data_IF_794332553600
#
_entry.id   IF_794332553600
#
_cell.length_a   1.000
_cell.length_b   1.000
_cell.length_c   1.000
_cell.angle_alpha   90.00
_cell.angle_beta   90.00
_cell.angle_gamma   90.00
#
_symmetry.space_group_name_H-M   'P 1'
#
loop_
_entity.id
_entity.type
_entity.pdbx_description
1 polymer ?
#
# COMPACT_ATOMS: atom_id res chain seq x y z
N UNK A 1 0.33 17.35 -60.37
CA UNK A 1 0.69 17.19 -58.82
C UNK A 1 1.85 17.68 -58.44
N UNK A 2 1.84 17.79 -56.82
CA UNK A 2 2.93 18.79 -56.65
C UNK A 2 3.95 18.01 -55.88
N UNK A 3 4.91 17.79 -56.65
CA UNK A 3 6.78 17.44 -56.30
C UNK A 3 7.27 18.18 -54.94
N UNK A 4 7.92 16.95 -53.86
CA UNK A 4 8.55 17.30 -53.06
C UNK A 4 9.85 16.62 -52.26
N UNK A 5 10.89 17.56 -52.48
CA UNK A 5 12.47 16.88 -52.26
C UNK A 5 12.15 15.69 -50.98
N UNK A 6 13.15 15.15 -50.75
CA UNK A 6 13.41 14.60 -49.52
C UNK A 6 13.36 15.68 -48.43
N UNK A 7 13.52 16.55 -48.12
CA UNK A 7 13.57 17.71 -47.31
C UNK A 7 11.94 18.17 -47.43
N UNK A 8 11.64 18.78 -47.95
CA UNK A 8 9.87 18.65 -48.10
C UNK A 8 9.19 18.15 -47.58
N UNK A 9 9.13 16.64 -47.77
CA UNK A 9 8.37 16.24 -47.20
C UNK A 9 8.66 15.56 -45.56
N UNK A 10 10.23 16.03 -45.46
CA UNK A 10 10.20 16.00 -44.06
C UNK A 10 10.20 17.08 -42.81
N UNK A 11 10.40 18.43 -44.05
CA UNK A 11 9.31 19.47 -43.22
C UNK A 11 7.89 19.04 -42.79
N UNK A 12 7.05 18.57 -43.73
CA UNK A 12 5.90 18.72 -44.23
C UNK A 12 5.33 17.21 -42.95
N UNK A 13 6.07 16.40 -42.99
CA UNK A 13 5.34 15.43 -42.42
C UNK A 13 6.15 15.36 -40.72
N UNK A 14 7.21 16.87 -40.40
CA UNK A 14 7.48 16.91 -38.67
C UNK A 14 8.38 15.90 -38.79
N UNK A 15 9.08 15.55 -39.63
CA UNK A 15 10.46 14.31 -39.26
C UNK A 15 11.24 14.73 -39.97
N UNK A 16 12.78 13.76 -38.98
CA UNK A 16 13.65 14.16 -39.69
C UNK A 16 14.21 14.01 -41.04
N UNK A 17 15.00 14.32 -42.15
CA UNK A 17 15.42 13.50 -43.55
C UNK A 17 16.05 12.92 -43.08
N UNK A 18 16.85 11.98 -41.87
CA UNK A 18 17.55 11.07 -41.82
C UNK A 18 15.98 10.13 -41.59
N UNK A 19 15.12 10.09 -41.00
CA UNK A 19 13.89 9.28 -40.35
C UNK A 19 13.27 8.65 -42.38
N UNK A 20 13.18 9.76 -42.87
CA UNK A 20 12.73 9.66 -44.22
C UNK A 20 13.28 8.81 -45.25
N UNK A 21 14.85 8.87 -44.82
CA UNK A 21 15.50 7.77 -45.84
C UNK A 21 15.89 7.03 -45.10
N UNK A 22 15.89 6.78 -43.56
CA UNK A 22 15.60 5.12 -43.27
C UNK A 22 13.81 4.38 -43.75
N UNK A 23 13.33 5.18 -43.66
CA UNK A 23 11.93 4.30 -44.52
C UNK A 23 12.70 3.88 -46.13
N UNK A 24 13.19 4.94 -46.99
CA UNK A 24 13.62 4.71 -47.79
C UNK A 24 14.24 3.18 -48.22
N UNK A 25 15.40 3.27 -46.81
CA UNK A 25 16.00 2.20 -46.77
C UNK A 25 15.52 0.88 -46.90
N UNK A 26 14.31 0.65 -45.62
CA UNK A 26 13.82 -0.25 -44.96
C UNK A 26 12.66 -0.95 -46.18
N UNK A 27 12.53 -0.15 -47.16
CA UNK A 27 11.09 -0.39 -48.14
C UNK A 27 10.25 0.21 -48.02
N UNK A 28 10.22 0.18 -47.16
CA UNK A 28 8.51 0.82 -46.82
C UNK A 28 8.30 2.09 -47.00
N UNK A 29 8.72 3.22 -47.68
CA UNK A 29 8.70 4.17 -48.39
C UNK A 29 9.12 4.79 -49.44
N UNK A 30 8.94 4.28 -50.78
CA UNK A 30 9.64 4.63 -51.63
C UNK A 30 9.51 5.73 -52.44
N UNK A 31 10.43 6.61 -53.15
CA UNK A 31 10.01 7.71 -53.67
C UNK A 31 9.37 7.64 -55.15
N UNK A 32 8.77 8.52 -55.68
CA UNK A 32 7.92 8.40 -56.92
C UNK A 32 8.77 8.50 -58.15
N UNK A 33 9.89 8.45 -58.20
CA UNK A 33 10.70 9.11 -59.22
C UNK A 33 12.14 9.69 -58.83
N UNK A 34 13.38 9.78 -59.61
CA UNK A 34 14.21 10.06 -59.48
C UNK A 34 14.43 11.48 -60.55
N UNK A 35 14.58 13.12 -60.24
CA UNK A 35 15.08 13.89 -61.40
C UNK A 35 16.15 13.71 -61.66
N UNK A 36 16.23 14.72 -63.12
CA UNK A 36 17.47 14.59 -63.76
C UNK A 36 19.49 15.05 -62.92
N UNK A 37 18.86 15.30 -62.00
CA UNK A 37 19.81 15.87 -61.07
C UNK A 37 19.92 14.46 -60.07
N UNK A 38 19.74 13.31 -60.40
CA UNK A 38 19.65 12.43 -59.39
C UNK A 38 19.04 12.09 -57.99
N UNK A 39 17.79 13.53 -58.07
CA UNK A 39 17.45 13.88 -56.61
C UNK A 39 16.16 12.65 -56.51
N UNK A 40 16.12 12.23 -55.07
CA UNK A 40 14.47 11.68 -54.83
C UNK A 40 13.62 12.65 -54.52
N UNK A 41 12.59 12.19 -55.45
CA UNK A 41 11.12 13.05 -55.83
C UNK A 41 10.14 12.42 -54.69
N UNK A 42 8.93 12.94 -54.61
CA UNK A 42 8.06 12.46 -54.18
C UNK A 42 6.86 13.31 -54.37
N UNK A 43 5.36 12.69 -54.30
CA UNK A 43 4.50 13.01 -54.73
C UNK A 43 3.42 13.21 -53.67
N UNK A 44 2.03 13.91 -53.57
CA UNK A 44 1.09 13.96 -52.53
C UNK A 44 0.68 12.33 -52.13
N UNK A 45 0.74 11.75 -52.79
CA UNK A 45 0.36 10.40 -52.18
C UNK A 45 1.91 9.99 -51.58
N UNK A 46 2.98 9.67 -51.50
CA UNK A 46 3.99 9.53 -50.38
C UNK A 46 4.02 10.15 -49.48
N UNK A 47 3.61 11.45 -49.39
CA UNK A 47 2.99 11.85 -48.40
C UNK A 47 2.09 11.64 -47.17
N UNK A 48 1.04 11.15 -47.99
CA UNK A 48 -0.09 10.54 -47.10
C UNK A 48 0.19 9.27 -46.66
N UNK A 49 1.55 8.59 -47.78
CA UNK A 49 1.77 7.21 -46.87
C UNK A 49 3.03 7.40 -45.79
N UNK A 50 3.74 8.08 -45.82
CA UNK A 50 4.58 8.48 -45.08
C UNK A 50 4.22 9.06 -43.81
N UNK A 51 2.73 9.74 -43.39
CA UNK A 51 1.95 10.05 -42.31
C UNK A 51 1.12 9.10 -42.18
N UNK A 52 0.50 8.09 -42.35
CA UNK A 52 0.37 6.83 -42.20
C UNK A 52 0.94 5.80 -41.57
N UNK A 53 2.56 5.86 -41.76
CA UNK A 53 3.51 5.26 -41.54
C UNK A 53 4.01 5.65 -39.73
N UNK A 54 3.61 7.50 -39.80
CA UNK A 54 3.97 7.81 -38.59
C UNK A 54 2.73 7.49 -37.61
N UNK A 55 1.79 7.39 -38.03
CA UNK A 55 0.56 7.22 -37.03
C UNK A 55 0.71 6.21 -36.10
N UNK A 56 0.80 4.70 -37.11
CA UNK A 56 1.01 3.30 -37.37
C UNK A 56 2.23 3.47 -36.04
N UNK A 57 3.30 3.94 -36.52
CA UNK A 57 4.47 3.82 -35.71
C UNK A 57 4.52 4.68 -34.23
N UNK A 58 3.48 5.50 -33.76
CA UNK A 58 3.15 6.16 -32.59
C UNK A 58 2.10 5.11 -32.18
N UNK A 59 1.23 4.32 -32.57
CA UNK A 59 0.50 3.55 -32.10
C UNK A 59 1.53 2.45 -31.55
N UNK A 60 2.65 2.11 -31.97
CA UNK A 60 3.35 1.05 -31.29
C UNK A 60 3.87 -0.29 -32.51
N UNK A 61 3.05 0.16 -33.64
CA UNK A 61 3.41 -1.20 -34.64
C UNK A 61 4.91 -0.95 -35.19
N UNK A 62 5.06 -2.41 -34.99
CA UNK A 62 6.48 -2.52 -35.98
C UNK A 62 6.54 -2.51 -36.83
N UNK A 63 8.02 -1.68 -37.89
CA UNK A 63 8.05 -1.45 -39.33
C UNK A 63 7.84 -2.63 -39.96
N UNK A 64 7.77 -4.14 -39.45
CA UNK A 64 7.33 -5.03 -40.21
C UNK A 64 5.70 -5.73 -40.58
N UNK A 65 5.59 -5.09 -39.23
CA UNK A 65 3.60 -4.97 -39.80
C UNK A 65 3.32 -3.79 -40.51
N UNK A 66 4.14 -2.52 -40.46
CA UNK A 66 3.07 -1.82 -41.14
C UNK A 66 3.55 -2.03 -42.68
N UNK A 67 4.78 -2.62 -42.91
CA UNK A 67 5.14 -3.01 -44.05
C UNK A 67 4.45 -4.38 -45.31
N UNK A 68 3.74 -5.25 -44.32
CA UNK A 68 2.27 -6.26 -44.13
C UNK A 68 1.18 -5.39 -44.38
N UNK A 69 1.08 -4.48 -43.80
CA UNK A 69 -0.11 -3.73 -43.99
C UNK A 69 -0.64 -2.63 -45.00
N UNK A 70 0.70 -1.80 -45.04
CA UNK A 70 0.90 -1.07 -46.80
C UNK A 70 0.90 -2.32 -47.72
N UNK A 71 0.30 -3.48 -48.14
CA UNK A 71 0.47 -4.30 -49.17
C UNK A 71 -0.66 -4.45 -49.54
N UNK A 72 -1.56 -5.02 -48.73
CA UNK A 72 -2.83 -6.08 -48.89
C UNK A 72 -4.12 -5.14 -47.88
N UNK A 73 -5.16 -5.02 -49.23
CA UNK A 73 -6.81 -4.39 -48.19
C UNK A 73 -7.21 -5.34 -46.92
N UNK A 74 -7.18 -6.36 -46.83
CA UNK A 74 -7.62 -7.21 -45.94
C UNK A 74 -6.84 -7.13 -44.66
N UNK A 75 -6.12 -6.84 -44.65
CA UNK A 75 -4.77 -6.63 -43.36
C UNK A 75 -5.25 -5.46 -43.36
N UNK A 76 -5.69 -4.16 -43.40
CA UNK A 76 -6.15 -2.74 -42.57
C UNK A 76 -7.67 -3.63 -41.91
N UNK A 77 -8.77 -4.51 -42.13
CA UNK A 77 -9.44 -4.90 -41.37
C UNK A 77 -8.55 -5.87 -40.25
N UNK A 78 -7.79 -6.27 -40.00
CA UNK A 78 -7.12 -6.94 -38.97
C UNK A 78 -6.15 -6.13 -38.32
N UNK A 79 -5.73 -4.62 -38.85
CA UNK A 79 -4.96 -3.71 -37.94
C UNK A 79 -6.36 -2.75 -37.56
N UNK A 80 -7.71 -2.85 -37.93
CA UNK A 80 -8.64 -2.02 -37.37
C UNK A 80 -9.13 -2.71 -35.81
N UNK A 81 -9.21 -4.52 -35.84
CA UNK A 81 -9.10 -5.02 -34.80
C UNK A 81 -8.51 -4.64 -33.91
N UNK A 82 -6.54 -5.14 -34.21
CA UNK A 82 -5.54 -5.17 -33.31
C UNK A 82 -5.39 -3.78 -32.54
N UNK A 83 -6.10 -2.43 -33.15
CA UNK A 83 -6.14 -1.05 -32.67
C UNK A 83 -7.54 -0.98 -31.70
N UNK A 84 -8.17 -1.35 -31.98
CA UNK A 84 -9.54 -1.70 -30.78
C UNK A 84 -8.96 -2.31 -29.70
N UNK A 85 -8.11 -3.43 -29.97
CA UNK A 85 -7.91 -4.39 -28.83
C UNK A 85 -6.85 -3.34 -27.55
N UNK A 86 -5.81 -2.76 -28.66
CA UNK A 86 -4.91 -1.54 -27.91
C UNK A 86 -5.70 -0.65 -26.81
N UNK A 87 -7.00 -0.44 -28.10
CA UNK A 87 -7.28 0.97 -27.68
C UNK A 87 -8.36 0.59 -25.96
N UNK A 88 -8.74 -0.56 -25.96
CA UNK A 88 -9.19 -1.00 -24.93
C UNK A 88 -8.30 -1.58 -23.45
N UNK A 89 -7.38 -2.08 -23.74
CA UNK A 89 -6.38 -2.69 -23.50
C UNK A 89 -5.69 -1.05 -22.04
N UNK A 90 -5.95 0.29 -23.07
CA UNK A 90 -4.86 1.42 -22.75
C UNK A 90 -6.22 1.97 -22.08
N UNK A 91 -7.66 1.70 -22.16
CA UNK A 91 -8.56 2.13 -21.37
C UNK A 91 -8.66 1.34 -20.05
N UNK A 92 -8.53 0.26 -19.90
CA UNK A 92 -8.52 -0.44 -18.88
C UNK A 92 -7.09 0.14 -17.94
N UNK A 93 -5.98 0.11 -18.47
CA UNK A 93 -5.11 0.93 -17.38
C UNK A 93 -5.34 2.35 -16.94
N UNK A 94 -5.75 3.32 -18.10
CA UNK A 94 -6.25 4.12 -17.37
C UNK A 94 -7.02 4.31 -16.41
N UNK A 95 -8.20 3.33 -16.58
CA UNK A 95 -9.11 2.90 -15.20
C UNK A 95 -8.16 2.82 -13.96
N UNK A 96 -6.91 1.87 -14.55
CA UNK A 96 -6.21 1.14 -13.04
C UNK A 96 -5.71 2.46 -12.28
N UNK A 97 -5.10 3.11 -13.14
CA UNK A 97 -4.39 4.25 -12.84
C UNK A 97 -5.31 4.83 -12.07
N UNK A 98 -6.44 5.59 -12.39
CA UNK A 98 -7.26 6.50 -11.76
C UNK A 98 -7.76 5.69 -10.59
N UNK A 99 -7.97 4.31 -10.59
CA UNK A 99 -7.98 4.13 -9.41
C UNK A 99 -7.41 4.26 -7.79
N UNK A 100 -5.70 3.70 -8.63
CA UNK A 100 -4.36 4.18 -8.00
C UNK A 100 -4.83 5.91 -7.29
N UNK A 101 -4.58 7.32 -7.94
CA UNK A 101 -5.01 7.80 -7.77
C UNK A 101 -5.87 8.60 -6.96
N UNK A 102 -7.20 7.22 -7.04
CA UNK A 102 -8.47 7.65 -5.84
C UNK A 102 -8.22 7.32 -4.53
N UNK A 103 -7.28 6.41 -4.22
CA UNK A 103 -6.45 5.83 -3.09
C UNK A 103 -5.43 6.49 -2.61
N UNK A 104 -5.05 7.29 -3.45
CA UNK A 104 -3.91 8.05 -2.72
C UNK A 104 -4.57 9.61 -2.37
N UNK A 105 -5.60 10.19 -3.16
CA UNK A 105 -6.11 11.42 -2.65
C UNK A 105 -6.84 10.50 -1.35
N UNK A 106 -7.05 9.47 -1.09
CA UNK A 106 -8.10 8.44 0.42
C UNK A 106 -7.21 9.32 1.36
N UNK A 107 -5.88 8.75 0.96
CA UNK A 107 -4.77 8.40 1.73
C UNK A 107 -4.12 9.79 2.48
N UNK A 108 -4.05 10.44 1.15
CA UNK A 108 -4.13 12.07 1.41
C UNK A 108 -4.81 12.78 2.45
N UNK A 109 -5.73 12.91 2.50
CA UNK A 109 -7.05 12.82 3.06
C UNK A 109 -6.83 12.77 4.59
N UNK A 110 -6.99 11.32 4.97
CA UNK A 110 -6.38 11.34 6.78
C UNK A 110 -4.73 12.11 6.85
N UNK A 111 -4.31 12.29 5.73
CA UNK A 111 -2.88 12.89 6.23
C UNK A 111 -2.95 14.64 6.55
N UNK A 112 -4.19 14.94 6.25
CA UNK A 112 -4.74 16.39 6.00
C UNK A 112 -5.30 16.66 7.09
N UNK A 113 -5.85 15.71 7.87
CA UNK A 113 -7.12 15.46 8.83
C UNK A 113 -5.86 15.61 10.24
N UNK A 114 -4.98 14.75 9.92
CA UNK A 114 -4.16 14.37 11.22
C UNK A 114 -3.02 15.24 10.74
N UNK A 115 -2.39 16.17 10.98
CA UNK A 115 -1.30 17.02 10.99
C UNK A 115 0.10 16.11 12.14
N UNK A 116 0.28 15.49 11.50
CA UNK A 116 1.77 14.75 12.06
C UNK A 116 2.40 13.73 11.05
N UNK A 117 3.64 13.77 10.99
CA UNK A 117 3.78 13.08 9.72
C UNK A 117 3.80 11.34 10.15
N UNK A 118 4.12 11.22 8.61
CA UNK A 118 4.32 9.32 8.83
C UNK A 118 5.81 8.78 8.55
N UNK A 119 6.44 9.15 8.82
CA UNK A 119 7.35 9.02 7.93
C UNK A 119 8.97 8.57 9.14
N UNK A 120 8.56 9.16 10.27
CA UNK A 120 9.61 8.75 11.20
C UNK A 120 9.61 6.64 11.51
N UNK A 121 8.29 6.42 11.19
CA UNK A 121 8.12 4.98 11.53
C UNK A 121 8.62 3.99 10.90
N UNK A 122 9.89 3.97 9.89
CA UNK A 122 10.60 2.85 8.74
C UNK A 122 11.92 2.57 9.94
N UNK A 123 12.20 3.33 10.84
CA UNK A 123 13.16 2.35 11.75
C UNK A 123 12.83 1.52 12.88
N UNK A 124 11.70 1.81 12.78
CA UNK A 124 11.17 1.18 13.96
C UNK A 124 10.34 -0.99 13.78
N UNK A 125 10.48 -1.42 12.26
CA UNK A 125 9.80 -2.59 12.39
C UNK A 125 10.93 -3.54 13.06
N UNK A 126 12.16 -3.49 13.47
CA UNK A 126 13.23 -4.48 14.28
C UNK A 126 12.58 -4.07 15.48
N UNK A 127 12.94 -2.98 15.71
CA UNK A 127 12.24 -2.43 17.34
C UNK A 127 10.67 -3.04 17.60
N UNK A 128 9.62 -2.91 17.25
CA UNK A 128 8.62 -3.26 17.26
C UNK A 128 8.30 -5.24 17.17
N UNK A 129 8.83 -5.57 16.44
CA UNK A 129 9.12 -7.11 16.17
C UNK A 129 9.69 -7.50 17.53
N UNK A 130 11.17 -6.87 17.64
CA UNK A 130 11.32 -7.39 19.24
C UNK A 130 10.84 -7.39 21.00
N UNK A 131 10.03 -6.17 20.56
CA UNK A 131 9.37 -5.49 21.61
C UNK A 131 7.84 -6.14 21.68
N UNK A 132 7.00 -6.36 20.85
CA UNK A 132 6.01 -7.31 20.54
C UNK A 132 5.86 -8.87 21.16
N UNK A 133 7.23 -9.55 21.74
CA UNK A 133 7.60 -10.50 21.95
C UNK A 133 7.57 -10.32 23.51
N UNK A 134 8.35 -9.09 23.99
CA UNK A 134 8.30 -9.60 25.55
C UNK A 134 6.52 -8.83 25.93
N UNK A 135 5.98 -7.95 25.61
CA UNK A 135 4.11 -8.09 25.93
C UNK A 135 3.93 -9.66 25.59
N UNK A 136 4.07 -10.05 24.38
CA UNK A 136 3.64 -11.55 24.11
C UNK A 136 3.71 -12.26 25.50
N UNK A 137 4.82 -12.28 26.31
CA UNK A 137 5.37 -13.49 27.04
C UNK A 137 4.70 -12.74 28.27
N UNK A 138 4.67 -11.82 28.66
CA UNK A 138 3.93 -11.05 29.81
C UNK A 138 2.29 -11.73 29.54
N UNK A 139 1.46 -11.30 28.49
CA UNK A 139 0.23 -11.72 28.67
C UNK A 139 0.30 -13.70 28.51
N UNK A 140 1.29 -14.31 27.71
CA UNK A 140 1.23 -15.95 28.14
C UNK A 140 1.29 -16.02 29.25
N UNK A 141 2.18 -15.28 30.22
CA UNK A 141 2.54 -15.77 31.35
C UNK A 141 1.00 -15.65 32.50
N UNK A 142 0.70 -14.30 32.08
CA UNK A 142 -0.93 -13.67 32.71
C UNK A 142 -1.88 -14.79 32.58
N UNK A 143 -2.25 -15.26 31.09
CA UNK A 143 -2.88 -16.12 30.78
C UNK A 143 -3.22 -17.62 31.76
N UNK A 144 -1.63 -18.03 31.06
CA UNK A 144 -1.68 -19.48 32.33
C UNK A 144 -1.92 -19.30 33.55
N UNK A 145 -1.55 -17.71 34.26
CA UNK A 145 -1.60 -17.85 36.08
C UNK A 145 -2.74 -17.84 36.47
N UNK A 146 -3.77 -17.15 35.42
CA UNK A 146 -5.27 -17.10 35.64
C UNK A 146 -5.88 -18.43 35.42
N UNK A 147 -5.36 -19.41 34.38
CA UNK A 147 -6.06 -20.85 34.02
C UNK A 147 -6.02 -21.62 35.21
N UNK A 148 -4.06 -21.24 35.85
CA UNK A 148 -4.35 -22.23 37.39
C UNK A 148 -5.14 -21.66 38.47
N UNK A 149 -5.05 -20.20 38.63
CA UNK A 149 -6.51 -20.10 39.92
C UNK A 149 -7.59 -20.49 39.76
N UNK A 150 -8.21 -20.61 38.29
CA UNK A 150 -9.36 -21.10 37.74
C UNK A 150 -9.85 -21.99 38.33
N UNK A 151 -8.61 -22.93 37.59
CA UNK A 151 -9.06 -24.37 38.29
C UNK A 151 -9.26 -24.44 39.87
N UNK A 152 -8.14 -24.00 40.36
CA UNK A 152 -8.21 -23.93 42.13
C UNK A 152 -9.49 -23.62 42.34
N UNK A 153 -9.83 -22.64 42.08
CA UNK A 153 -11.32 -22.06 42.22
C UNK A 153 -12.53 -22.67 42.46
N UNK A 154 -12.97 -22.91 40.58
CA UNK A 154 -13.68 -24.29 40.43
C UNK A 154 -13.65 -25.41 41.28
N UNK A 155 -12.88 -26.29 41.44
CA UNK A 155 -12.39 -27.31 42.18
C UNK A 155 -12.69 -27.07 43.68
N UNK A 156 -12.53 -25.69 44.51
CA UNK A 156 -13.01 -25.23 45.72
C UNK A 156 -14.84 -25.29 45.52
N UNK A 157 -14.98 -24.63 44.39
CA UNK A 157 -16.84 -24.54 44.30
C UNK A 157 -17.59 -25.79 44.35
N UNK A 158 -16.93 -27.33 43.44
CA UNK A 158 -17.35 -28.04 43.07
C UNK A 158 -17.44 -29.36 44.82
N UNK A 159 -16.03 -28.95 45.22
CA UNK A 159 -16.06 -29.19 46.44
C UNK A 159 -17.16 -28.95 47.50
N UNK A 160 -17.45 -27.68 47.32
CA UNK A 160 -18.44 -27.37 48.27
C UNK A 160 -19.73 -27.58 48.19
N UNK A 161 -19.90 -27.61 46.94
CA UNK A 161 -21.57 -28.04 46.38
C UNK A 161 -21.82 -29.85 46.70
N UNK A 162 -20.75 -30.56 46.63
CA UNK A 162 -20.50 -32.36 47.44
C UNK A 162 -20.73 -32.24 48.32
N UNK A 163 -19.86 -31.68 49.15
CA UNK A 163 -19.43 -32.13 50.83
C UNK A 163 -20.72 -31.40 51.45
N UNK A 164 -21.70 -30.29 50.65
CA UNK A 164 -22.27 -29.11 51.64
C UNK A 164 -22.24 -28.31 52.58
N UNK A 165 -20.42 -28.40 52.69
CA UNK A 165 -20.05 -27.15 53.45
C UNK A 165 -19.95 -26.11 52.59
N UNK A 166 -19.42 -24.67 53.31
CA UNK A 166 -18.72 -23.78 52.23
C UNK A 166 -17.74 -23.59 52.58
N UNK A 167 -17.19 -24.12 53.86
CA UNK A 167 -15.28 -24.14 53.85
C UNK A 167 -14.51 -24.29 52.75
N UNK A 168 -14.72 -25.33 51.85
CA UNK A 168 -13.37 -25.39 50.51
C UNK A 168 -13.56 -24.58 49.86
N UNK A 169 -14.63 -23.47 49.79
CA UNK A 169 -14.72 -22.16 48.93
C UNK A 169 -14.31 -20.90 49.84
N UNK A 170 -14.80 -21.12 51.04
CA UNK A 170 -14.28 -19.72 51.43
C UNK A 170 -12.62 -19.84 51.99
N UNK A 171 -12.31 -21.11 51.71
CA UNK A 171 -10.81 -21.08 51.98
C UNK A 171 -10.17 -20.28 50.93
N UNK A 172 -10.19 -21.22 49.72
CA UNK A 172 -9.36 -20.70 48.42
C UNK A 172 -9.92 -19.29 48.39
N UNK A 173 -10.72 -18.51 48.93
CA UNK A 173 -10.82 -17.29 48.11
C UNK A 173 -9.95 -16.15 49.00
N UNK A 174 -9.56 -16.37 50.03
CA UNK A 174 -8.56 -14.99 50.48
C UNK A 174 -7.24 -15.55 49.06
N UNK A 175 -6.46 -16.38 49.04
CA UNK A 175 -5.41 -17.43 48.16
C UNK A 175 -5.88 -16.75 46.59
N UNK A 176 -6.91 -16.21 46.12
CA UNK A 176 -7.17 -15.44 44.48
C UNK A 176 -7.68 -13.80 44.83
N UNK A 177 -7.82 -13.28 45.95
CA UNK A 177 -7.63 -12.19 46.00
C UNK A 177 -6.04 -11.60 46.11
N UNK A 178 -5.51 -12.14 46.92
CA UNK A 178 -3.73 -12.21 46.78
C UNK A 178 -3.31 -12.28 45.79
N UNK A 179 -3.75 -13.18 45.00
CA UNK A 179 -2.87 -13.53 43.68
C UNK A 179 -3.52 -12.20 42.53
N UNK A 180 -4.64 -12.18 42.95
CA UNK A 180 -5.71 -10.78 41.89
C UNK A 180 -4.62 -9.50 41.94
N UNK A 181 -4.44 -9.46 43.27
CA UNK A 181 -3.57 -7.97 43.68
C UNK A 181 -2.13 -8.04 43.18
N UNK A 182 -0.94 -9.27 43.44
CA UNK A 182 0.16 -9.20 42.70
C UNK A 182 0.27 -9.78 41.29
N UNK A 183 -0.83 -10.02 40.66
CA UNK A 183 -1.17 -10.17 39.33
C UNK A 183 -1.25 -8.41 38.60
N UNK A 184 -1.86 -8.28 39.31
CA UNK A 184 -2.45 -6.84 39.09
C UNK A 184 -1.04 -5.75 39.30
N UNK A 185 -0.47 -5.87 40.58
CA UNK A 185 0.73 -5.29 40.39
C UNK A 185 1.97 -5.09 39.47
N UNK A 186 2.16 -6.94 39.07
CA UNK A 186 3.12 -7.42 38.39
C UNK A 186 2.64 -6.56 37.06
N UNK A 187 1.76 -6.47 36.39
CA UNK A 187 0.99 -6.27 35.39
C UNK A 187 1.47 -4.64 35.25
N UNK A 188 1.02 -3.68 36.28
CA UNK A 188 1.09 -2.73 36.05
C UNK A 188 2.83 -2.15 36.41
N UNK A 189 3.46 -3.05 36.62
CA UNK A 189 4.97 -2.32 36.79
C UNK A 189 5.64 -3.45 35.48
N UNK A 190 5.43 -3.59 34.36
CA UNK A 190 5.65 -4.28 33.40
C UNK A 190 4.93 -3.57 32.30
N UNK A 191 4.14 -2.87 32.22
CA UNK A 191 3.57 -2.13 30.84
C UNK A 191 3.44 -0.64 31.06
N UNK A 192 3.83 0.08 30.20
CA UNK A 192 3.50 1.78 29.84
C UNK A 192 2.44 2.30 29.05
N UNK A 193 2.07 2.95 28.90
CA UNK A 193 0.93 3.45 28.06
C UNK A 193 1.28 4.61 27.17
N UNK A 194 1.15 4.74 26.00
CA UNK A 194 1.56 5.28 25.06
C UNK A 194 0.26 6.65 24.61
N UNK A 195 0.07 8.02 24.94
CA UNK A 195 -0.99 8.45 24.08
C UNK A 195 -1.31 8.46 22.62
N UNK A 196 -2.34 8.08 22.12
CA UNK A 196 -2.51 8.06 20.78
C UNK A 196 -1.95 9.90 19.78
N UNK A 197 -2.26 10.78 20.80
CA UNK A 197 -2.85 12.02 20.29
C UNK A 197 -1.10 12.56 20.30
N UNK A 198 -0.31 13.02 21.82
CA UNK A 198 1.07 13.27 21.80
C UNK A 198 2.02 12.79 21.60
N UNK A 199 1.81 11.16 21.79
CA UNK A 199 2.96 10.40 21.86
C UNK A 199 3.36 10.25 22.95
N UNK A 200 3.29 10.83 23.88
CA UNK A 200 3.51 10.54 25.17
C UNK A 200 3.40 9.27 26.49
N UNK A 201 4.62 8.46 26.54
CA UNK A 201 4.59 7.37 27.22
C UNK A 201 4.57 7.71 28.65
N UNK A 202 3.47 7.21 29.33
CA UNK A 202 3.49 7.19 30.49
C UNK A 202 2.91 6.30 31.35
N UNK A 203 2.75 6.50 32.67
CA UNK A 203 2.33 5.13 33.66
C UNK A 203 1.11 6.03 34.66
N UNK A 204 -0.06 5.16 34.58
CA UNK A 204 -1.25 5.32 35.36
C UNK A 204 -0.97 5.21 36.73
N UNK A 205 -1.45 5.89 37.11
CA UNK A 205 -1.69 5.86 38.85
C UNK A 205 -2.70 4.90 39.36
N UNK A 206 -2.53 4.10 40.33
CA UNK A 206 -2.70 2.51 40.41
C UNK A 206 -4.56 2.48 40.22
N UNK A 207 -5.36 3.79 40.73
CA UNK A 207 -6.78 4.04 41.01
C UNK A 207 -7.41 3.98 39.12
N UNK A 208 -6.38 4.39 38.21
CA UNK A 208 -7.10 5.01 37.24
C UNK A 208 -6.65 3.48 36.35
N UNK A 209 -5.40 3.29 36.89
CA UNK A 209 -5.37 1.60 36.30
C UNK A 209 -6.35 0.63 36.04
N UNK A 210 -6.89 0.49 37.64
CA UNK A 210 -7.95 -0.42 38.16
C UNK A 210 -9.27 -0.35 37.31
N UNK A 211 -10.05 1.13 37.33
CA UNK A 211 -11.32 1.55 37.28
C UNK A 211 -11.40 1.70 35.64
N UNK A 212 -9.92 2.01 34.83
CA UNK A 212 -10.73 2.73 33.16
C UNK A 212 -10.78 1.09 32.54
N UNK A 213 -12.00 1.51 31.60
CA UNK A 213 -12.08 0.54 30.57
C UNK A 213 -11.22 0.61 29.77
N UNK A 214 -11.14 -0.55 29.55
CA UNK A 214 -9.63 -1.65 28.43
C UNK A 214 -10.04 -2.44 27.51
N UNK A 215 -8.86 -3.12 26.93
CA UNK A 215 -8.67 -4.18 25.97
C UNK A 215 -7.87 -4.76 26.41
N UNK A 216 -7.61 -6.06 25.92
CA UNK A 216 -6.28 -7.08 25.81
C UNK A 216 -5.03 -6.00 25.37
N UNK A 217 -5.26 -4.64 24.60
CA UNK A 217 -4.19 -4.35 23.94
C UNK A 217 -3.99 -2.87 24.69
N UNK A 218 -5.49 -1.91 25.19
CA UNK A 218 -5.71 -0.96 25.33
C UNK A 218 -6.45 -0.46 26.34
N UNK A 219 -6.02 0.75 27.04
CA UNK A 219 -7.10 1.86 28.34
C UNK A 219 -7.12 2.76 28.15
N UNK A 220 -8.32 3.03 28.58
CA UNK A 220 -8.59 4.57 28.27
C UNK A 220 -8.19 5.35 29.25
N UNK A 221 -7.55 6.05 29.10
CA UNK A 221 -6.60 6.91 30.18
C UNK A 221 -6.77 8.29 29.63
N UNK A 222 -6.40 9.32 30.93
CA UNK A 222 -5.75 10.52 30.59
C UNK A 222 -4.78 10.89 30.39
N UNK A 223 -3.94 11.00 29.51
CA UNK A 223 -2.61 11.96 29.17
C UNK A 223 -2.36 12.77 30.48
N UNK A 224 -1.21 12.60 31.09
CA UNK A 224 -0.26 14.06 31.74
C UNK A 224 -0.23 14.57 31.03
N UNK A 225 0.39 14.70 29.78
CA UNK A 225 0.87 16.00 28.91
C UNK A 225 -0.21 16.67 27.63
N UNK A 226 -1.00 15.56 27.11
CA UNK A 226 -1.93 16.84 26.68
C UNK A 226 -3.21 16.54 27.08
N UNK A 227 -3.66 16.41 28.28
CA UNK A 227 -5.12 16.17 29.34
C UNK A 227 -6.38 16.11 28.49
N UNK A 228 -6.05 14.85 27.50
CA UNK A 228 -7.13 14.27 26.75
C UNK A 228 -7.38 12.65 27.31
N UNK A 229 -8.41 12.56 27.05
CA UNK A 229 -8.89 10.90 27.48
C UNK A 229 -8.79 10.52 26.58
N UNK A 230 -8.04 9.16 25.86
CA UNK A 230 -7.87 8.05 24.82
C UNK A 230 -7.91 6.83 24.83
N UNK A 231 -7.99 6.11 24.56
CA UNK A 231 -7.36 4.71 24.29
C UNK A 231 -6.21 4.49 24.39
N UNK A 232 -5.35 4.67 25.21
CA UNK A 232 -3.92 4.24 24.83
C UNK A 232 -3.22 3.36 24.80
N UNK A 233 -2.26 2.89 24.03
CA UNK A 233 -1.60 1.85 23.38
C UNK A 233 -0.74 1.46 24.70
N UNK A 234 -1.15 -0.26 24.96
CA UNK A 234 0.02 -0.75 25.51
C UNK A 234 1.67 -1.05 25.30
N UNK A 235 2.38 -0.53 25.77
CA UNK A 235 4.08 -0.75 25.61
C UNK A 235 4.57 -1.33 26.71
N UNK A 236 5.43 -2.43 26.78
CA UNK A 236 6.31 -2.75 27.44
C UNK A 236 7.25 -1.75 28.13
N UNK A 237 7.41 -1.46 29.36
CA UNK A 237 8.10 -0.50 30.01
C UNK A 237 9.92 -1.06 29.22
N UNK A 238 10.04 -0.04 29.01
CA UNK A 238 11.72 -0.17 28.71
C UNK A 238 12.74 0.46 29.94
N UNK A 239 13.75 -0.44 30.15
CA UNK A 239 14.29 0.38 30.87
C UNK A 239 15.38 1.48 31.02
N UNK A 240 15.27 2.07 29.74
CA UNK A 240 16.03 2.90 29.10
C UNK A 240 15.36 4.47 29.15
N UNK A 241 14.35 4.91 30.06
CA UNK A 241 13.67 5.69 30.14
C UNK A 241 13.14 6.46 31.62
N UNK A 242 14.52 6.21 32.45
CA UNK A 242 14.66 6.44 34.25
C UNK A 242 15.71 7.96 33.47
#
# INVERSE_FOLDING_TARGET
>A
MSTYTTGDIAKRCHVSVRTVQYYDRQGILRPSQMSDANRRVYTDEEVKKLKLIIVLKELGCSLKDIKLLLRNEETLKTLSSMLKVKEDELQQDINKKENVVKRIKEVRKYFNKTSISPITHLYDIDHIMKESLNLKSIRKKLWLATGIVGIIQYTGLVASIVTKEKEPFLSVTPVTIIYALVLTYYYKNNVSYLCPNCQNVFNPNTLDFIKAQHTPKTRKLTCPDCHETHFCIEVPKNEEQC
#
